data_IF_692010209018
#
_entry.id   IF_692010209018
#
_cell.length_a   1.000
_cell.length_b   1.000
_cell.length_c   1.000
_cell.angle_alpha   90.00
_cell.angle_beta   90.00
_cell.angle_gamma   90.00
#
_symmetry.space_group_name_H-M   'P 1'
#
loop_
_entity.id
_entity.type
_entity.pdbx_description
1 polymer ?
#
# COMPACT_ATOMS: atom_id res chain seq x y z
N UNK A 1 5.94 13.20 2.74
CA UNK A 1 5.78 13.07 1.33
C UNK A 1 6.58 12.32 0.78
N UNK A 2 6.56 11.17 0.32
CA UNK A 2 7.98 10.58 -0.36
C UNK A 2 7.39 10.62 -1.57
N UNK A 3 8.56 10.68 -2.31
CA UNK A 3 8.82 10.66 -4.11
C UNK A 3 9.48 9.48 -4.12
N UNK A 4 9.25 8.73 -5.54
CA UNK A 4 9.65 7.06 -5.91
C UNK A 4 9.58 7.47 -6.87
N UNK A 5 10.69 7.43 -7.98
CA UNK A 5 10.78 7.65 -9.69
C UNK A 5 9.81 8.31 -10.35
N UNK A 6 9.37 9.72 -9.57
CA UNK A 6 8.78 10.62 -9.71
C UNK A 6 6.77 10.38 -9.57
N UNK A 7 6.92 9.20 -8.77
CA UNK A 7 5.28 8.95 -8.41
C UNK A 7 5.51 9.33 -6.61
N UNK A 8 4.46 9.62 -6.27
CA UNK A 8 3.92 9.87 -4.81
C UNK A 8 3.81 8.55 -3.76
N UNK A 9 4.47 8.23 -2.87
CA UNK A 9 4.29 7.04 -2.09
C UNK A 9 3.83 7.72 -0.58
N UNK A 10 3.02 7.36 -0.23
CA UNK A 10 2.73 8.07 1.14
C UNK A 10 3.78 7.71 2.25
N UNK A 11 3.84 6.39 2.34
CA UNK A 11 5.14 5.99 3.27
C UNK A 11 5.65 5.03 3.04
N UNK A 12 7.27 4.88 3.56
CA UNK A 12 7.91 3.90 3.07
C UNK A 12 8.66 3.65 4.56
N UNK A 13 8.43 2.42 5.33
CA UNK A 13 8.87 1.49 6.15
C UNK A 13 10.03 1.04 5.84
N UNK A 14 11.08 1.50 7.04
CA UNK A 14 12.20 -0.04 6.69
C UNK A 14 12.40 -0.36 8.65
N UNK A 15 12.98 -1.83 8.37
CA UNK A 15 13.36 -2.25 9.97
C UNK A 15 14.11 -3.86 9.59
N UNK A 16 15.29 -3.58 10.15
CA UNK A 16 16.16 -4.45 10.23
C UNK A 16 16.67 -4.97 8.47
N UNK A 17 16.74 -4.18 7.74
CA UNK A 17 16.50 -4.09 6.17
C UNK A 17 15.29 -4.65 5.38
N UNK A 18 14.41 -4.95 6.33
CA UNK A 18 12.77 -5.21 5.57
C UNK A 18 12.53 -3.83 5.29
N UNK A 19 11.77 -4.01 4.21
CA UNK A 19 11.33 -2.45 3.78
C UNK A 19 10.08 -3.33 3.28
N UNK A 20 9.00 -1.93 3.52
CA UNK A 20 7.57 -2.34 3.29
C UNK A 20 7.51 -0.64 2.34
N UNK A 21 6.29 -0.44 1.35
CA UNK A 21 5.64 0.31 0.63
C UNK A 21 4.26 0.68 1.12
N UNK A 22 3.65 1.87 1.29
CA UNK A 22 2.36 2.03 2.05
C UNK A 22 1.42 2.95 1.46
N UNK A 23 0.51 2.89 0.51
CA UNK A 23 -0.85 4.09 -0.27
C UNK A 23 -1.38 4.03 1.06
N UNK A 24 -2.65 5.39 0.94
CA UNK A 24 -3.30 5.21 1.86
C UNK A 24 -4.20 5.72 0.94
N UNK A 25 -5.49 5.68 1.14
CA UNK A 25 -6.82 6.27 0.74
C UNK A 25 -8.27 6.02 1.43
N UNK A 26 -8.73 7.17 1.76
CA UNK A 26 -10.35 7.06 2.18
C UNK A 26 -11.47 5.83 1.47
N UNK A 27 -11.43 5.82 0.62
CA UNK A 27 -12.48 5.17 -0.39
C UNK A 27 -11.66 4.96 -1.72
N UNK A 28 -11.74 3.95 -2.37
CA UNK A 28 -11.55 2.97 -3.42
C UNK A 28 -12.28 2.65 -4.40
N UNK A 29 -13.56 4.16 -4.79
CA UNK A 29 -14.59 3.83 -4.91
C UNK A 29 -14.72 3.59 -6.80
N UNK A 30 -13.69 4.27 -7.15
CA UNK A 30 -13.81 4.04 -8.47
C UNK A 30 -12.19 4.10 -9.20
N UNK A 31 -12.00 3.68 -10.76
CA UNK A 31 -11.44 2.90 -11.45
C UNK A 31 -9.88 3.82 -11.35
N UNK A 32 -10.12 5.10 -11.41
CA UNK A 32 -9.08 6.40 -11.67
C UNK A 32 -7.66 5.95 -10.27
N UNK A 33 -8.81 6.26 -9.06
CA UNK A 33 -8.45 5.81 -7.91
C UNK A 33 -7.63 4.88 -7.72
N UNK A 34 -8.32 3.86 -8.08
CA UNK A 34 -7.30 2.73 -7.93
C UNK A 34 -6.58 2.60 -9.12
N UNK A 35 -5.94 3.11 -9.71
CA UNK A 35 -5.08 3.08 -11.00
C UNK A 35 -4.08 3.83 -10.26
N UNK A 36 -4.51 4.87 -9.67
CA UNK A 36 -3.33 6.03 -8.64
C UNK A 36 -2.77 5.30 -7.70
N UNK A 37 -3.55 4.52 -6.66
CA UNK A 37 -3.20 3.86 -5.67
C UNK A 37 -2.78 2.73 -5.62
N UNK A 38 -2.64 1.95 -6.45
CA UNK A 38 -2.23 0.39 -7.01
C UNK A 38 -1.42 0.65 -8.06
N UNK A 39 -1.35 1.39 -8.88
CA UNK A 39 -0.34 1.53 -10.19
C UNK A 39 0.78 2.11 -9.40
N UNK A 40 0.70 3.15 -8.73
CA UNK A 40 1.90 4.13 -8.05
C UNK A 40 3.14 2.57 -7.04
N UNK A 41 2.37 1.79 -6.47
CA UNK A 41 2.56 0.97 -6.22
C UNK A 41 3.68 0.04 -6.91
N UNK A 42 2.65 -0.70 -8.24
CA UNK A 42 3.03 -1.48 -8.78
C UNK A 42 4.30 -1.03 -10.14
N UNK A 43 4.44 0.62 -10.15
CA UNK A 43 5.73 0.73 -10.89
C UNK A 43 6.86 0.57 -10.01
N UNK A 44 7.22 0.37 -8.70
CA UNK A 44 8.40 0.00 -7.99
C UNK A 44 8.84 -1.67 -8.45
N UNK A 45 10.18 -1.18 -9.42
CA UNK A 45 10.75 -2.56 -9.81
C UNK A 45 11.28 -3.24 -8.59
N UNK A 46 11.10 -3.40 -7.49
CA UNK A 46 11.73 -4.46 -6.29
C UNK A 46 10.82 -5.44 -6.19
N UNK A 47 11.03 -5.98 -4.93
CA UNK A 47 10.04 -7.31 -4.63
C UNK A 47 9.55 -7.26 -3.21
N UNK A 48 9.82 -5.68 -2.43
CA UNK A 48 9.55 -5.81 -1.27
C UNK A 48 7.79 -5.49 -0.83
N UNK A 49 7.32 -5.76 0.10
CA UNK A 49 5.77 -5.88 0.26
C UNK A 49 5.55 -4.37 -0.18
N UNK A 50 4.13 -4.33 -0.70
CA UNK A 50 3.43 -3.46 -1.19
C UNK A 50 2.09 -3.44 -0.77
N UNK A 51 1.23 -1.93 -0.45
CA UNK A 51 0.12 -2.20 0.88
C UNK A 51 -0.48 -0.93 0.27
N UNK A 52 -1.65 -0.99 -0.21
CA UNK A 52 -2.48 0.13 0.32
C UNK A 52 -3.65 -0.28 1.22
N UNK A 53 -3.87 0.86 2.06
CA UNK A 53 -4.68 0.84 3.12
C UNK A 53 -6.15 1.69 3.06
N UNK A 54 -7.24 0.95 3.13
CA UNK A 54 -8.14 1.99 2.97
C UNK A 54 -9.40 1.49 4.04
N UNK A 55 -10.43 2.57 4.01
CA UNK A 55 -11.88 2.16 4.67
C UNK A 55 -12.88 1.53 4.04
N UNK A 56 -12.16 1.13 2.98
CA UNK A 56 -13.25 0.08 2.33
C UNK A 56 -13.45 -1.49 2.81
N UNK A 57 -14.58 -1.80 3.06
CA UNK A 57 -15.16 -2.84 3.75
C UNK A 57 -15.11 -4.28 3.02
N UNK A 58 -14.97 -4.15 1.90
CA UNK A 58 -14.42 -5.00 0.70
C UNK A 58 -12.39 -5.56 0.62
N UNK A 59 -12.23 -4.39 1.57
CA UNK A 59 -10.51 -4.69 1.38
C UNK A 59 -10.32 -6.24 2.11
N UNK A 60 -9.03 -6.86 1.74
CA UNK A 60 -8.78 -8.02 1.83
C UNK A 60 -8.21 -9.21 0.78
N UNK A 61 -8.43 -8.50 -0.39
CA UNK A 61 -7.90 -9.39 -1.96
C UNK A 61 -6.40 -8.36 -2.20
N UNK A 62 -5.76 -9.37 -2.80
CA UNK A 62 -4.76 -9.22 -3.37
C UNK A 62 -4.88 -8.53 -5.00
N UNK A 63 -4.01 -7.49 -5.16
CA UNK A 63 -4.24 -6.94 -6.72
C UNK A 63 -2.48 -7.06 -7.77
N UNK A 64 -2.46 -7.98 -8.06
CA UNK A 64 -1.20 -7.87 -8.69
C UNK A 64 0.05 -8.12 -7.85
N UNK A 65 -0.22 -8.88 -6.72
CA UNK A 65 0.95 -8.59 -5.70
C UNK A 65 0.70 -7.37 -4.79
N UNK A 66 -0.26 -6.49 -4.38
CA UNK A 66 -0.14 -5.30 -3.59
C UNK A 66 -1.66 -5.88 -2.78
N UNK A 67 -1.02 -5.56 -1.94
CA UNK A 67 -2.07 -5.96 -0.83
C UNK A 67 -3.02 -4.77 -0.45
N UNK A 68 -4.55 -5.26 -0.52
CA UNK A 68 -5.41 -4.45 0.43
C UNK A 68 -6.08 -4.74 1.29
N UNK A 69 -5.43 -3.81 2.54
CA UNK A 69 -5.84 -3.89 3.79
C UNK A 69 -6.95 -2.79 4.25
N UNK A 70 -7.83 -3.24 4.94
CA UNK A 70 -8.92 -2.52 5.78
C UNK A 70 -7.81 -1.60 7.30
N UNK A 71 -8.21 -0.40 7.04
CA UNK A 71 -7.57 0.49 7.88
C UNK A 71 -7.28 0.14 9.53
N UNK A 72 -8.52 -0.35 10.09
CA UNK A 72 -8.65 -1.28 11.27
C UNK A 72 -7.44 -2.12 11.43
N UNK A 73 -8.05 -3.15 10.34
CA UNK A 73 -6.91 -4.41 10.32
C UNK A 73 -5.27 -4.32 10.35
N UNK A 74 -5.02 -3.18 9.56
CA UNK A 74 -3.70 -2.85 9.27
C UNK A 74 -3.46 -2.13 10.49
N UNK A 75 -4.25 -1.25 11.71
CA UNK A 75 -4.06 -0.55 12.94
C UNK A 75 -3.48 -1.43 14.03
N UNK A 76 -4.31 -2.87 13.78
CA UNK A 76 -3.97 -4.12 15.13
C UNK A 76 -3.00 -4.81 14.33
N UNK A 77 -2.45 -4.47 13.64
CA UNK A 77 -1.01 -5.93 13.21
C UNK A 77 0.25 -5.34 13.63
N UNK A 78 0.50 -5.73 14.73
CA UNK A 78 1.61 -5.55 15.51
C UNK A 78 2.82 -6.70 14.78
N UNK A 79 2.86 -7.28 13.90
CA UNK A 79 3.71 -7.96 13.14
C UNK A 79 3.86 -7.26 11.49
N UNK A 80 3.55 -6.40 11.52
CA UNK A 80 3.88 -5.56 9.90
C UNK A 80 5.32 -5.93 9.28
N UNK A 81 6.05 -5.69 10.59
CA UNK A 81 7.94 -5.56 10.14
C UNK A 81 8.48 -6.41 10.84
N UNK A 82 7.89 -7.63 11.40
CA UNK A 82 8.80 -7.77 12.38
C UNK A 82 9.02 -9.70 11.53
#
# INVERSE_FOLDING_TARGET
>A
IGQIEGKEIDFVAEKDGRKIYVQVAYLIGDKATRDREFGNLLAISDNYPKIVVSMDKLAGSDYQGVQHRQIIDFLQDDKLLQ
#
